data_IF_230024092652
#
_entry.id   IF_230024092652
#
_cell.length_a   1.000
_cell.length_b   1.000
_cell.length_c   1.000
_cell.angle_alpha   90.00
_cell.angle_beta   90.00
_cell.angle_gamma   90.00
#
_symmetry.space_group_name_H-M   'P 1'
#
loop_
_entity.id
_entity.type
_entity.pdbx_description
1 polymer ?
#
# COMPACT_ATOMS: atom_id res chain seq x y z
N UNK A 1 -29.45 26.49 38.64
CA UNK A 1 -28.76 27.03 37.56
C UNK A 1 -27.05 27.40 37.67
N UNK A 2 -26.67 28.10 38.61
CA UNK A 2 -25.43 28.27 38.80
C UNK A 2 -24.27 26.82 38.40
N UNK A 3 -24.50 25.70 39.30
CA UNK A 3 -23.90 24.56 38.98
C UNK A 3 -24.13 24.13 37.99
N UNK A 4 -24.98 23.48 36.63
CA UNK A 4 -25.43 23.60 35.61
C UNK A 4 -24.42 24.58 34.86
N UNK A 5 -24.28 25.38 34.75
CA UNK A 5 -23.32 26.79 34.02
C UNK A 5 -21.96 26.26 34.00
N UNK A 6 -21.71 25.78 35.23
CA UNK A 6 -20.24 25.34 35.82
C UNK A 6 -19.70 24.29 35.09
N UNK A 7 -20.42 23.24 35.20
CA UNK A 7 -20.55 22.06 34.43
C UNK A 7 -20.30 22.46 32.76
N UNK A 8 -21.29 22.98 32.28
CA UNK A 8 -21.16 23.01 30.62
C UNK A 8 -19.81 23.86 30.41
N UNK A 9 -19.21 25.22 31.31
CA UNK A 9 -18.16 25.50 30.73
C UNK A 9 -16.90 24.62 31.27
N UNK A 10 -16.85 23.48 32.11
CA UNK A 10 -15.89 22.95 32.00
C UNK A 10 -15.80 21.74 31.05
N UNK A 11 -16.91 20.95 30.14
CA UNK A 11 -17.23 20.26 29.19
C UNK A 11 -16.62 21.31 28.41
N UNK A 12 -17.09 22.49 27.56
CA UNK A 12 -16.14 22.89 27.15
C UNK A 12 -14.78 23.12 26.98
N UNK A 13 -14.17 23.95 27.98
CA UNK A 13 -12.85 24.01 28.31
C UNK A 13 -12.22 22.69 28.52
N UNK A 14 -11.99 21.50 28.47
CA UNK A 14 -11.69 20.18 28.36
C UNK A 14 -12.26 19.93 26.75
N UNK A 15 -12.94 20.09 26.15
CA UNK A 15 -13.11 20.17 24.42
C UNK A 15 -12.13 21.00 23.46
N UNK A 16 -11.60 22.26 24.28
CA UNK A 16 -10.78 23.16 23.49
C UNK A 16 -9.12 22.46 23.82
N UNK A 17 -8.99 21.33 24.45
CA UNK A 17 -7.47 20.63 24.70
C UNK A 17 -7.46 19.68 23.58
N UNK A 18 -8.52 19.15 22.54
CA UNK A 18 -8.38 17.98 21.90
C UNK A 18 -7.56 19.04 20.33
N UNK A 19 -6.25 18.38 20.36
CA UNK A 19 -5.09 18.90 18.94
C UNK A 19 -5.62 17.40 18.36
N UNK A 20 -6.13 17.99 17.06
CA UNK A 20 -5.83 16.58 16.16
C UNK A 20 -4.61 17.04 15.17
N UNK A 21 -3.94 16.18 14.96
CA UNK A 21 -3.04 16.16 14.18
C UNK A 21 -3.41 16.27 12.74
N UNK A 22 -2.65 17.18 11.94
CA UNK A 22 -3.58 17.43 10.98
C UNK A 22 -2.69 17.18 9.33
N UNK A 23 -2.86 16.50 8.23
CA UNK A 23 -2.06 16.53 6.86
C UNK A 23 -1.79 14.38 7.07
N UNK A 24 -1.80 14.42 5.89
CA UNK A 24 -1.18 13.05 5.56
C UNK A 24 0.15 13.46 4.77
N UNK A 25 1.51 13.29 5.50
CA UNK A 25 2.92 13.24 4.90
C UNK A 25 3.17 11.76 4.42
N UNK A 26 4.28 12.11 3.44
CA UNK A 26 5.01 11.28 2.64
C UNK A 26 6.33 10.67 3.86
N UNK A 27 6.40 9.80 3.26
CA UNK A 27 7.71 9.15 4.00
C UNK A 27 9.21 10.06 3.88
N UNK A 28 8.68 9.76 2.21
CA UNK A 28 9.40 10.36 1.41
C UNK A 28 9.43 11.88 1.79
N UNK A 29 11.45 12.79 2.57
CA UNK A 29 11.42 14.04 2.33
C UNK A 29 10.25 14.20 3.18
N UNK A 30 10.03 13.69 4.56
CA UNK A 30 9.20 14.11 5.49
C UNK A 30 9.73 15.47 6.21
N UNK A 31 8.62 16.77 6.66
CA UNK A 31 9.09 17.52 7.07
C UNK A 31 9.90 17.71 8.45
N UNK A 32 10.96 18.57 8.57
CA UNK A 32 11.60 18.44 9.94
C UNK A 32 10.60 18.63 10.89
N UNK A 33 9.92 19.58 10.84
CA UNK A 33 8.76 20.60 11.82
C UNK A 33 7.93 19.11 12.29
N UNK A 34 7.57 18.17 11.48
CA UNK A 34 6.08 17.41 11.45
C UNK A 34 7.13 16.24 12.38
N UNK A 35 8.32 15.69 12.14
CA UNK A 35 9.45 14.68 12.43
C UNK A 35 9.55 15.30 13.89
N UNK A 36 9.80 16.21 14.36
CA UNK A 36 10.20 17.10 15.34
C UNK A 36 8.24 17.06 16.49
N UNK A 37 7.50 17.32 16.03
CA UNK A 37 6.51 16.72 16.53
C UNK A 37 6.40 15.06 16.80
N UNK A 38 6.62 14.49 16.05
CA UNK A 38 6.24 12.93 16.38
C UNK A 38 7.10 12.65 17.28
N UNK A 39 8.61 13.46 17.05
CA UNK A 39 8.97 13.16 18.63
C UNK A 39 8.90 13.22 20.12
N UNK A 40 8.25 14.50 20.00
CA UNK A 40 7.65 15.25 20.92
C UNK A 40 6.37 14.21 21.54
N UNK A 41 5.90 13.47 20.80
CA UNK A 41 4.55 12.48 21.42
C UNK A 41 5.08 11.94 21.57
N UNK A 42 6.51 10.95 21.38
CA UNK A 42 6.81 9.65 21.74
C UNK A 42 7.51 8.41 20.76
N UNK A 43 7.68 9.07 19.68
CA UNK A 43 7.97 8.58 17.95
C UNK A 43 9.43 8.12 18.32
N UNK A 44 9.74 6.87 18.35
CA UNK A 44 11.37 6.48 18.40
C UNK A 44 12.31 6.55 17.43
N UNK A 45 11.81 6.11 16.04
CA UNK A 45 12.59 5.98 14.86
C UNK A 45 13.33 7.08 14.53
N UNK A 46 14.29 6.84 13.90
CA UNK A 46 15.45 8.04 13.36
C UNK A 46 14.51 8.58 11.64
N UNK A 47 14.68 9.20 10.69
CA UNK A 47 13.94 9.52 9.87
C UNK A 47 14.08 8.53 8.75
N UNK A 48 15.59 8.14 8.98
CA UNK A 48 15.96 7.61 7.72
C UNK A 48 15.51 6.25 7.77
N UNK A 49 15.02 5.67 9.21
CA UNK A 49 14.34 4.46 9.52
C UNK A 49 13.19 4.12 8.75
N UNK A 50 12.92 5.51 8.53
CA UNK A 50 10.89 5.81 7.87
C UNK A 50 11.43 5.60 6.20
N UNK A 51 12.30 6.40 5.84
CA UNK A 51 12.72 6.06 4.35
C UNK A 51 13.82 6.51 4.19
N UNK A 52 14.47 5.46 3.55
CA UNK A 52 15.66 5.78 2.95
C UNK A 52 17.08 4.63 3.37
N UNK A 53 16.82 4.30 4.66
CA UNK A 53 17.88 3.09 4.91
C UNK A 53 17.56 1.88 4.10
N UNK A 54 18.70 1.05 4.07
CA UNK A 54 18.33 -0.20 3.77
C UNK A 54 17.20 -1.02 4.61
N UNK A 55 16.85 -0.64 5.91
CA UNK A 55 16.11 -1.11 6.45
C UNK A 55 14.92 -0.45 7.28
N UNK A 56 14.66 0.38 6.04
CA UNK A 56 13.86 1.68 6.07
C UNK A 56 12.28 0.88 6.37
N UNK A 57 11.32 1.48 6.88
CA UNK A 57 10.02 1.13 6.95
C UNK A 57 9.37 1.13 5.70
N UNK A 58 9.86 1.90 4.39
CA UNK A 58 9.19 1.71 3.11
C UNK A 58 9.96 0.44 2.31
N UNK A 59 10.68 0.01 2.70
CA UNK A 59 10.94 -1.00 1.52
C UNK A 59 10.30 -2.57 2.63
N UNK A 60 9.69 -2.50 3.33
CA UNK A 60 8.54 -3.52 3.03
C UNK A 60 6.75 -3.31 3.05
N UNK A 61 6.54 -1.75 3.09
CA UNK A 61 5.57 -1.73 2.69
C UNK A 61 5.06 -1.70 0.97
N UNK A 62 4.25 -2.36 0.91
CA UNK A 62 4.30 -3.17 -0.83
C UNK A 62 2.52 -1.99 -1.63
N UNK A 63 2.72 -1.69 -2.69
CA UNK A 63 1.68 -1.57 -3.22
C UNK A 63 1.21 -2.68 -4.09
N UNK A 64 -0.17 -3.53 -3.74
CA UNK A 64 -0.91 -4.31 -3.57
C UNK A 64 -1.88 -4.39 -4.76
N UNK A 65 -1.70 -4.80 -5.84
CA UNK A 65 -2.64 -4.71 -7.04
C UNK A 65 -2.87 -3.15 -7.63
N UNK A 66 -2.07 -2.41 -7.51
CA UNK A 66 -2.12 -0.90 -7.83
C UNK A 66 -3.29 -0.56 -7.42
N UNK A 67 -3.84 -1.08 -6.51
CA UNK A 67 -5.30 -0.44 -5.73
C UNK A 67 -5.16 -0.57 -4.29
N UNK A 68 -4.24 -1.22 -3.59
CA UNK A 68 -4.24 -1.16 -2.09
C UNK A 68 -2.93 -1.64 -1.98
N UNK A 69 -2.40 -1.20 -0.51
CA UNK A 69 -1.77 -1.29 0.30
C UNK A 69 -1.19 -2.95 1.13
N UNK A 70 0.21 -3.32 0.86
CA UNK A 70 0.17 -4.43 1.76
C UNK A 70 1.81 -4.02 2.74
N UNK A 71 2.30 -5.37 3.73
CA UNK A 71 2.94 -5.51 3.94
C UNK A 71 3.55 -6.92 4.04
N UNK A 72 5.20 -6.73 4.08
CA UNK A 72 5.84 -7.86 3.89
C UNK A 72 6.20 -8.22 5.45
N UNK A 73 6.12 -9.34 5.63
CA UNK A 73 6.17 -9.86 7.23
C UNK A 73 6.55 -11.25 7.55
N UNK A 74 7.46 -11.50 6.45
CA UNK A 74 8.27 -12.73 6.80
C UNK A 74 9.67 -13.08 5.67
N UNK A 75 10.67 -13.12 6.48
CA UNK A 75 11.42 -13.87 5.37
C UNK A 75 11.18 -14.35 4.19
N UNK A 76 10.13 -15.26 4.04
CA UNK A 76 9.98 -16.21 2.95
C UNK A 76 8.46 -15.27 2.22
N UNK A 77 8.43 -14.49 1.69
CA UNK A 77 7.73 -13.48 1.24
C UNK A 77 5.93 -13.50 1.71
N UNK A 78 6.04 -13.37 2.49
CA UNK A 78 4.50 -13.42 3.07
C UNK A 78 3.66 -11.90 3.16
N UNK A 79 2.67 -11.45 2.48
CA UNK A 79 2.19 -10.34 2.21
C UNK A 79 0.61 -10.05 3.07
N UNK A 80 0.40 -9.42 4.22
CA UNK A 80 -0.52 -9.18 5.17
C UNK A 80 -1.21 -7.40 4.36
N UNK A 81 -2.70 -8.21 3.59
CA UNK A 81 -3.20 -6.81 3.11
C UNK A 81 -4.73 -6.89 3.84
N UNK A 82 -5.79 -6.31 3.43
CA UNK A 82 -7.14 -6.43 3.90
C UNK A 82 -7.45 -7.00 3.02
N UNK A 83 -9.16 -8.26 3.60
CA UNK A 83 -9.87 -9.17 2.94
C UNK A 83 -9.96 -8.41 1.66
N UNK A 84 -11.28 -7.03 1.60
CA UNK A 84 -11.43 -6.23 0.54
C UNK A 84 -10.36 -6.29 -0.20
N UNK A 85 -9.53 -6.20 -0.02
CA UNK A 85 -8.23 -5.76 -1.52
C UNK A 85 -7.90 -7.21 -1.75
N UNK A 86 -8.27 -8.38 -0.93
CA UNK A 86 -8.23 -9.45 -2.13
C UNK A 86 -9.45 -10.37 -2.65
N UNK A 87 -10.30 -9.20 -2.04
CA UNK A 87 -11.46 -10.21 -2.52
C UNK A 87 -11.55 -10.60 -3.96
N UNK A 88 -11.08 -9.66 -5.37
CA UNK A 88 -11.19 -10.46 -6.14
C UNK A 88 -10.74 -11.80 -6.60
N UNK A 89 -9.75 -11.33 -5.87
CA UNK A 89 -8.71 -13.14 -6.38
C UNK A 89 -9.45 -14.17 -5.48
N UNK A 90 -9.86 -14.08 -4.04
CA UNK A 90 -10.44 -15.09 -3.55
C UNK A 90 -11.74 -15.28 -4.54
N UNK A 91 -12.47 -14.35 -4.80
CA UNK A 91 -13.34 -14.84 -5.31
C UNK A 91 -13.50 -16.18 -6.67
N UNK A 92 -12.46 -14.96 -7.23
CA UNK A 92 -11.88 -15.68 -8.80
C UNK A 92 -11.15 -17.85 -8.55
N UNK A 93 -10.95 -17.87 -7.51
CA UNK A 93 -10.98 -18.99 -6.68
C UNK A 93 -11.98 -19.50 -6.18
N UNK A 94 -12.95 -19.32 -5.76
CA UNK A 94 -14.38 -19.36 -5.67
C UNK A 94 -14.96 -21.02 -6.04
N UNK A 95 -15.23 -21.73 -6.41
CA UNK A 95 -16.19 -22.73 -6.75
C UNK A 95 -17.32 -23.30 -6.17
N UNK A 96 -18.52 -23.81 -6.95
CA UNK A 96 -19.66 -24.20 -5.89
C UNK A 96 -19.43 -25.39 -4.92
N UNK A 97 -17.85 -26.17 -5.69
CA UNK A 97 -17.18 -27.14 -4.81
C UNK A 97 -16.12 -26.97 -3.73
N UNK A 98 -15.80 -25.69 -3.77
CA UNK A 98 -14.64 -25.05 -3.38
C UNK A 98 -14.95 -23.68 -2.70
N UNK A 99 -15.92 -23.21 -2.19
CA UNK A 99 -16.84 -21.92 -1.59
C UNK A 99 -15.90 -21.04 -0.38
N UNK A 100 -14.12 -20.37 -1.18
CA UNK A 100 -13.36 -20.02 -0.16
C UNK A 100 -14.10 -18.55 0.32
N UNK A 101 -14.99 -17.92 -0.24
CA UNK A 101 -15.77 -16.86 -0.16
C UNK A 101 -16.40 -17.33 1.44
N UNK A 102 -17.39 -18.27 1.41
CA UNK A 102 -18.09 -18.90 2.03
C UNK A 102 -17.17 -19.39 3.82
N UNK A 103 -16.59 -20.55 3.13
CA UNK A 103 -15.32 -20.57 4.00
C UNK A 103 -14.56 -20.30 4.35
N UNK A 104 -13.67 -19.84 3.70
CA UNK A 104 -12.37 -19.09 4.02
C UNK A 104 -11.42 -20.24 3.17
N UNK A 105 -10.15 -19.89 3.24
CA UNK A 105 -9.49 -20.82 2.93
C UNK A 105 -7.98 -20.68 3.62
N UNK A 106 -7.22 -21.75 3.60
CA UNK A 106 -5.54 -22.18 4.24
C UNK A 106 -5.07 -22.48 3.47
N UNK A 107 -3.57 -22.45 3.10
CA UNK A 107 -2.77 -23.34 2.75
C UNK A 107 -2.40 -24.04 3.75
N UNK A 108 -2.01 -24.85 3.81
CA UNK A 108 -0.81 -25.69 4.47
C UNK A 108 0.64 -26.21 3.95
N UNK A 109 1.33 -25.84 2.85
CA UNK A 109 2.06 -26.31 2.27
C UNK A 109 2.05 -24.96 1.00
N UNK A 110 3.01 -25.34 0.65
CA UNK A 110 3.68 -24.00 -0.31
C UNK A 110 2.59 -24.54 -1.76
N UNK A 111 2.57 -25.71 -2.04
CA UNK A 111 1.67 -26.56 -3.52
C UNK A 111 0.31 -26.39 -3.29
N UNK A 112 -0.41 -26.12 -2.20
CA UNK A 112 -1.89 -25.95 -2.30
C UNK A 112 -1.57 -24.01 -2.07
N UNK A 113 -0.94 -23.06 -1.93
CA UNK A 113 -1.34 -21.74 -2.84
C UNK A 113 -1.48 -22.02 -3.89
N UNK A 114 -2.77 -20.79 -4.05
CA UNK A 114 -3.47 -20.91 -5.03
C UNK A 114 -2.94 -19.34 -6.08
N UNK A 115 -2.39 -19.47 -7.27
CA UNK A 115 -1.91 -18.55 -7.94
C UNK A 115 -2.52 -17.58 -8.40
N UNK A 116 -2.68 -16.39 -8.87
CA UNK A 116 -3.48 -15.48 -9.23
C UNK A 116 -3.07 -15.05 -10.26
N UNK A 117 -3.35 -14.90 -11.82
CA UNK A 117 -3.29 -14.25 -13.09
C UNK A 117 -2.66 -12.67 -13.13
N UNK A 118 -4.03 -12.27 -12.61
CA UNK A 118 -3.73 -10.78 -13.12
C UNK A 118 -3.34 -9.82 -11.43
N UNK A 119 -2.65 -10.72 -10.53
CA UNK A 119 -2.59 -10.09 -9.48
C UNK A 119 -0.65 -9.65 -9.14
N UNK A 120 -0.38 -8.90 -9.05
CA UNK A 120 1.15 -8.34 -8.72
C UNK A 120 0.85 -7.57 -7.48
N UNK A 121 2.28 -7.44 -6.82
CA UNK A 121 2.73 -6.73 -5.56
C UNK A 121 4.18 -5.83 -6.38
N UNK A 122 4.12 -4.29 -5.86
CA UNK A 122 4.85 -3.62 -6.53
C UNK A 122 5.88 -3.12 -5.24
N UNK A 123 7.13 -3.17 -5.17
CA UNK A 123 8.07 -2.24 -4.12
C UNK A 123 8.27 -1.23 -4.89
N UNK A 124 8.66 0.02 -4.34
CA UNK A 124 8.59 1.30 -4.11
C UNK A 124 10.26 1.21 -3.88
N UNK A 125 11.10 1.13 -5.29
CA UNK A 125 12.51 1.41 -5.41
C UNK A 125 12.85 2.94 -5.32
N UNK A 126 12.29 3.77 -6.18
CA UNK A 126 12.92 4.92 -5.45
C UNK A 126 11.69 6.15 -5.81
N UNK A 127 11.76 7.23 -5.28
CA UNK A 127 10.77 7.95 -5.08
C UNK A 127 11.60 9.85 -5.69
N UNK A 128 11.08 10.50 -6.85
CA UNK A 128 11.92 11.93 -6.92
C UNK A 128 10.70 12.58 -6.81
N UNK A 129 10.86 13.96 -6.17
CA UNK A 129 10.00 15.36 -6.53
C UNK A 129 10.42 16.23 -7.91
N UNK A 130 9.51 15.64 -9.01
CA UNK A 130 9.34 16.26 -10.11
C UNK A 130 8.53 17.44 -10.67
N UNK A 131 8.08 18.05 -9.39
CA UNK A 131 7.23 19.36 -9.12
C UNK A 131 7.69 20.36 -10.56
N UNK A 132 8.46 20.76 -9.93
CA UNK A 132 9.37 21.77 -11.17
C UNK A 132 9.13 21.76 -12.82
N UNK A 133 9.36 20.42 -12.88
CA UNK A 133 9.52 20.05 -14.64
C UNK A 133 8.11 19.62 -14.71
N UNK A 134 7.00 19.32 -13.62
CA UNK A 134 5.66 19.25 -14.11
C UNK A 134 4.91 20.21 -13.90
N UNK A 135 5.29 21.45 -13.09
CA UNK A 135 4.86 22.61 -12.90
C UNK A 135 4.92 23.26 -14.71
N UNK A 136 6.15 23.50 -14.74
CA UNK A 136 6.55 24.05 -16.23
C UNK A 136 6.27 23.09 -17.44
N UNK A 137 6.16 22.11 -17.55
CA UNK A 137 5.32 21.47 -18.41
C UNK A 137 3.66 22.12 -18.71
N UNK A 138 2.87 21.79 -17.57
CA UNK A 138 1.08 21.94 -17.88
C UNK A 138 1.34 23.37 -17.12
N UNK A 139 1.85 24.51 -17.53
CA UNK A 139 1.42 25.82 -17.41
C UNK A 139 0.69 26.01 -19.25
N UNK A 140 0.03 26.53 -18.85
CA UNK A 140 -1.20 27.41 -20.01
C UNK A 140 -1.41 26.20 -20.79
N UNK A 141 -1.86 25.17 -20.41
CA UNK A 141 -2.49 23.73 -21.36
C UNK A 141 -3.25 23.64 -20.57
N UNK A 142 -4.28 23.24 -21.57
CA UNK A 142 -5.97 22.64 -21.19
C UNK A 142 -6.05 21.42 -20.37
N UNK A 143 -6.97 21.11 -19.66
CA UNK A 143 -7.18 19.96 -18.65
C UNK A 143 -6.69 18.82 -19.59
N UNK A 144 -7.49 18.46 -20.80
CA UNK A 144 -6.59 17.41 -21.70
C UNK A 144 -5.73 17.01 -22.02
N UNK A 145 -4.93 18.52 -22.41
CA UNK A 145 -3.35 18.30 -23.11
C UNK A 145 -2.88 17.87 -21.64
N UNK A 146 -3.07 18.36 -20.50
CA UNK A 146 -2.10 17.78 -19.10
C UNK A 146 -2.40 16.88 -18.96
N UNK A 147 -3.36 15.95 -18.89
CA UNK A 147 -3.40 14.37 -18.98
C UNK A 147 -2.69 13.88 -20.14
N UNK A 148 -2.33 13.76 -21.18
CA UNK A 148 -1.89 13.60 -22.55
C UNK A 148 -0.54 13.62 -22.38
N UNK A 149 0.37 14.58 -21.48
CA UNK A 149 1.35 15.13 -20.93
C UNK A 149 2.09 14.59 -20.13
N UNK A 150 0.87 14.55 -18.76
CA UNK A 150 1.30 13.46 -17.93
C UNK A 150 1.69 12.09 -17.88
N UNK A 151 0.97 11.11 -19.18
CA UNK A 151 0.75 9.75 -19.80
C UNK A 151 2.33 9.96 -20.24
N UNK A 152 2.38 10.61 -21.47
CA UNK A 152 3.81 10.60 -22.04
C UNK A 152 4.71 11.01 -21.24
N UNK A 153 4.95 12.01 -20.03
CA UNK A 153 6.09 11.56 -19.07
C UNK A 153 6.30 10.75 -18.34
N UNK A 154 5.35 9.91 -17.85
CA UNK A 154 5.57 8.28 -17.31
C UNK A 154 6.25 7.83 -18.39
N UNK A 155 4.99 7.77 -19.27
CA UNK A 155 5.97 6.33 -20.58
C UNK A 155 7.26 6.70 -20.83
N UNK A 156 7.46 7.92 -20.98
CA UNK A 156 9.18 8.15 -21.43
C UNK A 156 10.46 7.67 -20.15
N UNK A 157 9.78 8.24 -18.78
CA UNK A 157 10.53 7.71 -17.79
C UNK A 157 10.36 5.90 -17.38
N UNK A 158 9.11 5.54 -18.05
CA UNK A 158 9.17 3.85 -17.87
C UNK A 158 9.86 3.40 -18.76
N UNK A 159 10.24 4.09 -19.92
CA UNK A 159 11.58 3.60 -21.16
C UNK A 159 12.72 3.78 -20.71
N UNK A 160 12.91 4.29 -19.66
CA UNK A 160 14.16 5.23 -19.45
C UNK A 160 14.72 4.41 -18.47
N UNK A 161 13.47 3.62 -17.35
CA UNK A 161 14.39 2.37 -15.98
C UNK A 161 13.92 1.60 -17.21
N UNK A 162 13.47 0.94 -17.89
CA UNK A 162 13.19 -0.57 -18.69
C UNK A 162 14.48 -1.01 -19.19
N UNK A 163 15.25 0.09 -19.97
CA UNK A 163 16.46 0.02 -20.47
C UNK A 163 17.48 -0.28 -19.24
N UNK A 164 17.37 0.08 -18.33
CA UNK A 164 17.92 -0.72 -17.37
C UNK A 164 17.75 -2.04 -16.51
N UNK A 165 16.97 -2.00 -16.07
CA UNK A 165 16.36 -3.51 -15.92
C UNK A 165 14.61 -3.46 -16.29
N UNK A 166 14.42 -4.14 -16.82
CA UNK A 166 12.87 -4.68 -17.96
C UNK A 166 11.61 -5.29 -16.62
N UNK A 167 11.87 -5.32 -15.37
CA UNK A 167 10.76 -5.44 -14.23
C UNK A 167 10.41 -4.12 -13.92
N UNK A 168 11.42 -3.06 -13.79
CA UNK A 168 10.74 -1.39 -13.86
C UNK A 168 9.47 -0.98 -14.28
N UNK A 169 8.68 -0.09 -13.59
CA UNK A 169 8.17 1.05 -14.23
C UNK A 169 7.98 1.93 -13.22
N UNK A 170 7.75 3.10 -14.05
CA UNK A 170 7.01 4.67 -12.77
C UNK A 170 5.58 4.92 -13.39
N UNK A 171 5.25 5.34 -12.12
CA UNK A 171 4.60 5.92 -11.94
C UNK A 171 4.39 7.38 -11.84
N UNK A 172 3.38 8.54 -12.28
CA UNK A 172 3.52 10.00 -11.77
C UNK A 172 2.60 10.26 -11.02
N UNK A 173 2.15 10.61 -10.06
CA UNK A 173 0.87 11.38 -9.25
C UNK A 173 1.18 12.65 -8.71
N UNK A 174 -0.10 13.18 -8.94
CA UNK A 174 -0.04 14.50 -8.28
C UNK A 174 -0.22 14.31 -6.82
N UNK A 175 0.28 14.92 -5.75
CA UNK A 175 -0.12 15.66 -4.67
C UNK A 175 -0.63 16.17 -3.89
N UNK A 176 -1.03 16.24 -2.60
CA UNK A 176 -1.53 17.85 -2.49
C UNK A 176 -2.34 18.52 -3.26
N UNK A 177 -3.47 18.21 -3.86
CA UNK A 177 -4.90 18.30 -4.93
C UNK A 177 -3.36 19.41 -6.19
N UNK A 178 -2.40 18.56 -6.64
CA UNK A 178 -1.77 19.11 -7.68
C UNK A 178 -0.42 19.71 -7.45
N UNK A 179 -0.34 20.51 -5.92
CA UNK A 179 0.64 21.14 -5.61
C UNK A 179 2.07 20.77 -5.54
N UNK A 180 2.24 19.09 -5.72
CA UNK A 180 3.47 18.59 -5.89
C UNK A 180 3.24 16.92 -6.72
N UNK A 181 4.40 16.98 -7.51
CA UNK A 181 4.27 15.98 -8.07
C UNK A 181 5.53 14.83 -8.15
N UNK A 182 5.37 13.64 -7.90
CA UNK A 182 6.68 12.66 -7.53
C UNK A 182 6.41 11.94 -8.98
N UNK A 183 7.53 11.16 -9.51
CA UNK A 183 7.97 9.94 -10.06
C UNK A 183 7.80 8.92 -9.32
N UNK A 184 7.62 8.03 -8.96
CA UNK A 184 7.77 6.86 -7.87
C UNK A 184 8.34 5.34 -8.90
N UNK A 185 9.47 4.98 -8.70
CA UNK A 185 9.83 3.47 -9.83
C UNK A 185 9.31 2.12 -8.64
N UNK A 186 9.13 1.66 -9.67
CA UNK A 186 8.13 0.53 -8.60
C UNK A 186 8.90 -1.00 -9.45
N UNK A 187 9.01 -2.05 -8.61
CA UNK A 187 9.29 -3.37 -9.56
C UNK A 187 8.23 -3.94 -9.26
N UNK A 188 8.06 -4.53 -10.12
CA UNK A 188 6.24 -5.77 -9.34
C UNK A 188 6.81 -7.32 -9.84
N UNK A 189 6.44 -7.96 -8.74
CA UNK A 189 6.48 -9.10 -8.46
C UNK A 189 5.22 -10.18 -9.32
N UNK A 190 4.72 -10.75 -10.13
CA UNK A 190 3.73 -11.11 -10.94
C UNK A 190 3.37 -12.65 -10.25
N UNK A 191 4.25 -13.32 -9.74
CA UNK A 191 3.78 -14.45 -9.09
C UNK A 191 3.17 -14.28 -7.74
N UNK A 192 2.17 -13.98 -7.90
CA UNK A 192 1.58 -13.89 -6.10
C UNK A 192 0.58 -14.59 -5.79
N UNK A 193 0.68 -15.92 -4.70
CA UNK A 193 -0.12 -16.45 -4.44
C UNK A 193 -0.88 -16.36 -3.31
N UNK A 194 -2.25 -16.78 -3.03
CA UNK A 194 -3.46 -16.51 -2.08
C UNK A 194 -2.89 -17.66 -1.01
N UNK A 195 -2.39 -17.41 0.55
CA UNK A 195 -2.08 -18.23 1.20
C UNK A 195 -3.06 -18.46 2.53
N UNK A 196 -3.92 -17.39 2.64
CA UNK A 196 -4.84 -17.25 3.71
C UNK A 196 -6.02 -16.40 3.55
N UNK A 197 -7.18 -16.75 3.61
CA UNK A 197 -8.69 -15.71 3.89
C UNK A 197 -9.32 -15.99 4.79
N UNK A 198 -9.80 -15.07 5.44
CA UNK A 198 -11.41 -15.25 6.63
C UNK A 198 -12.21 -15.80 5.62
N UNK A 199 -13.89 -16.61 5.83
CA UNK A 199 -15.05 -16.22 5.22
C UNK A 199 -15.44 -14.63 5.11
N UNK A 200 -16.41 -14.68 4.06
CA UNK A 200 -16.50 -12.94 3.77
C UNK A 200 -17.78 -12.56 4.90
N UNK A 201 -18.12 -13.14 6.00
CA UNK A 201 -18.89 -12.95 6.48
C UNK A 201 -18.12 -12.83 7.76
N UNK A 202 -16.88 -13.05 7.77
CA UNK A 202 -16.06 -12.46 9.42
C UNK A 202 -14.98 -11.40 8.54
N UNK A 203 -14.66 -11.07 6.93
CA UNK A 203 -13.81 -10.23 6.61
C UNK A 203 -14.41 -8.70 6.03
N UNK A 204 -15.70 -8.76 6.18
CA UNK A 204 -16.96 -7.87 6.17
C UNK A 204 -18.10 -7.48 6.85
N UNK A 205 -17.77 -7.98 8.08
CA UNK A 205 -19.31 -8.12 9.43
C UNK A 205 -19.17 -6.63 9.38
N UNK A 206 -20.08 -6.08 9.18
CA UNK A 206 -20.61 -4.79 9.53
C UNK A 206 -20.63 -3.62 8.59
N UNK A 207 -20.36 -4.55 7.46
CA UNK A 207 -19.98 -3.67 6.21
C UNK A 207 -21.05 -3.58 4.81
N UNK A 208 -22.17 -4.28 5.30
CA UNK A 208 -23.19 -4.37 4.57
C UNK A 208 -24.11 -3.21 4.11
N UNK A 209 -24.46 -2.28 5.44
CA UNK A 209 -25.19 -0.87 5.24
C UNK A 209 -24.41 0.50 4.93
N UNK A 210 -23.07 0.44 5.71
CA UNK A 210 -22.16 1.68 5.76
C UNK A 210 -20.78 1.02 6.19
N UNK A 211 -20.08 1.56 5.96
CA UNK A 211 -18.51 1.13 5.85
C UNK A 211 -17.89 1.58 7.37
N UNK A 212 -18.50 2.76 7.44
CA UNK A 212 -18.11 3.22 8.94
C UNK A 212 -18.85 2.82 10.00
N UNK A 213 -20.27 1.93 10.04
CA UNK A 213 -21.34 1.82 11.06
C UNK A 213 -20.74 1.73 12.18
N UNK A 214 -20.85 2.14 13.02
CA UNK A 214 -20.12 1.63 14.64
C UNK A 214 -21.58 1.19 15.29
N UNK A 215 -21.20 0.18 16.42
CA UNK A 215 -20.17 -0.73 16.40
C UNK A 215 -19.81 -1.55 15.43
N UNK A 216 -18.65 -1.67 15.66
CA UNK A 216 -18.21 -2.95 13.81
C UNK A 216 -16.64 -4.13 14.51
N UNK A 217 -17.21 -4.91 14.59
CA UNK A 217 -15.96 -5.81 14.25
C UNK A 217 -15.71 -6.94 13.14
N UNK A 218 -14.42 -6.39 12.51
CA UNK A 218 -14.21 -7.13 11.33
C UNK A 218 -13.20 -7.71 11.35
N UNK A 219 -12.60 -8.78 10.55
CA UNK A 219 -11.10 -9.60 10.71
C UNK A 219 -11.04 -9.15 8.93
N UNK A 220 -10.90 -8.20 8.57
CA UNK A 220 -10.23 -7.52 7.42
C UNK A 220 -9.14 -7.88 6.97
N UNK A 221 -8.65 -8.91 6.52
CA UNK A 221 -7.28 -9.39 6.08
C UNK A 221 -7.06 -10.61 5.56
N UNK A 222 -6.26 -10.53 4.76
CA UNK A 222 -5.87 -11.53 4.31
C UNK A 222 -4.18 -11.94 3.88
N UNK A 223 -4.27 -12.89 3.75
CA UNK A 223 -2.32 -13.24 3.23
C UNK A 223 -2.00 -13.78 2.02
N UNK A 224 -1.44 -13.33 1.24
CA UNK A 224 -0.97 -13.70 0.29
C UNK A 224 0.95 -13.85 0.16
N UNK A 225 1.40 -14.43 -0.87
CA UNK A 225 3.09 -14.89 -1.01
C UNK A 225 3.30 -14.61 -2.35
N UNK A 226 4.54 -13.74 -2.63
CA UNK A 226 5.25 -13.45 -3.54
C UNK A 226 5.87 -14.72 -3.51
N UNK A 227 6.47 -14.69 -4.94
CA UNK A 227 7.01 -15.77 -5.79
C UNK A 227 8.37 -15.40 -6.67
N UNK A 228 9.15 -15.41 -6.79
CA UNK A 228 10.43 -15.49 -7.28
C UNK A 228 11.52 -16.39 -8.48
N UNK A 229 11.79 -15.98 -9.46
CA UNK A 229 12.89 -16.96 -10.04
C UNK A 229 13.59 -17.51 -8.76
N UNK A 230 14.15 -18.75 -8.55
CA UNK A 230 15.01 -19.23 -7.99
C UNK A 230 16.66 -19.40 -7.94
N UNK A 231 16.80 -18.56 -9.18
CA UNK A 231 18.43 -18.01 -8.98
C UNK A 231 18.42 -16.85 -9.01
N UNK A 232 17.48 -16.05 -9.35
CA UNK A 232 17.42 -14.55 -9.07
C UNK A 232 17.24 -14.03 -7.94
N UNK A 233 15.81 -14.44 -8.04
CA UNK A 233 15.08 -13.99 -6.34
C UNK A 233 14.87 -13.07 -6.80
N UNK A 234 14.48 -12.98 -8.28
CA UNK A 234 13.68 -11.61 -8.37
C UNK A 234 12.42 -11.91 -9.19
N UNK A 235 11.87 -10.69 -10.08
CA UNK A 235 10.34 -10.87 -10.70
C UNK A 235 10.29 -12.14 -11.66
N UNK A 236 9.45 -12.96 -11.85
CA UNK A 236 9.13 -13.94 -12.57
C UNK A 236 7.72 -13.79 -13.07
N UNK A 237 7.39 -14.31 -13.98
CA UNK A 237 6.34 -14.71 -14.70
C UNK A 237 5.62 -15.98 -13.60
N UNK A 238 4.49 -16.16 -13.41
CA UNK A 238 3.76 -17.66 -12.97
C UNK A 238 4.89 -18.97 -13.35
N UNK A 239 5.39 -19.83 -12.36
CA UNK A 239 5.93 -21.31 -12.60
C UNK A 239 5.99 -21.95 -11.64
N UNK A 240 5.53 -23.26 -11.65
CA UNK A 240 5.71 -23.93 -10.66
C UNK A 240 7.13 -24.08 -10.35
N UNK A 241 8.02 -23.85 -10.64
CA UNK A 241 9.40 -24.15 -10.16
C UNK A 241 9.25 -22.99 -9.54
N UNK A 242 9.05 -21.73 -9.34
CA UNK A 242 9.06 -20.53 -8.66
C UNK A 242 9.25 -20.80 -6.95
N UNK A 243 9.93 -19.89 -6.28
CA UNK A 243 10.39 -19.90 -5.19
C UNK A 243 9.59 -18.79 -4.38
N UNK A 244 9.29 -19.14 -2.94
CA UNK A 244 9.30 -17.88 -2.06
C UNK A 244 10.02 -17.08 -1.95
N UNK A 245 9.77 -15.38 -2.48
CA UNK A 245 10.73 -14.59 -2.56
C UNK A 245 11.27 -14.08 -1.01
N UNK A 246 12.41 -13.92 -1.06
CA UNK A 246 13.48 -13.94 0.46
C UNK A 246 13.84 -12.23 0.36
N UNK A 247 13.39 -11.40 0.58
CA UNK A 247 13.42 -10.00 0.88
C UNK A 247 14.31 -10.25 1.69
N UNK A 248 15.20 -8.65 1.51
CA UNK A 248 16.23 -8.11 2.69
C UNK A 248 15.80 -7.99 4.04
N UNK A 249 14.53 -6.99 4.06
CA UNK A 249 13.70 -7.11 5.19
C UNK A 249 12.18 -6.81 4.92
N UNK A 250 11.86 -7.47 6.39
CA UNK A 250 10.07 -7.38 6.63
C UNK A 250 10.17 -7.00 7.97
N UNK A 251 8.59 -6.62 8.20
CA UNK A 251 7.83 -6.38 9.57
C UNK A 251 8.19 -7.26 10.07
#
# INVERSE_FOLDING_TARGET
MKKSLLFATALLAMGSQAKADEGMWTLYNLPEAVYQQMRAEGFELSQDRLYGAPDALSNYVVNFGGYCSGVVVSPNGLVFTNHHCGFSAINAHSTVEHDYMLNGFYAKTYEEELPNEDLFVSFMKHQADITPKVTAMLNGQTYERKGELLDSLENAMTDSVKAIDPTLHVVVKPFYEGNKYYAMTYQDFTDVRLVFTVPKSMGKFGGETDNWMWPRQTCDYSVFRIYADPKTNGPAAYSKDNVPYHPTQWA
#
